data_IF_602772796045
#
_entry.id   IF_602772796045
#
_cell.length_a   1.000
_cell.length_b   1.000
_cell.length_c   1.000
_cell.angle_alpha   90.00
_cell.angle_beta   90.00
_cell.angle_gamma   90.00
#
_symmetry.space_group_name_H-M   'P 1'
#
loop_
_entity.id
_entity.type
_entity.pdbx_description
1 polymer ?
#
# COMPACT_ATOMS: atom_id res chain seq x y z
N UNK A 1 -25.11 6.94 21.18
CA UNK A 1 -23.91 7.03 21.17
C UNK A 1 -22.94 7.17 19.52
N UNK A 2 -23.34 6.27 18.75
CA UNK A 2 -22.97 6.25 17.43
C UNK A 2 -22.95 7.70 16.37
N UNK A 3 -23.69 9.06 16.93
CA UNK A 3 -23.71 10.20 16.50
C UNK A 3 -22.85 10.77 16.60
N UNK A 4 -22.55 10.71 17.74
CA UNK A 4 -21.48 11.90 18.43
C UNK A 4 -20.00 11.33 17.66
N UNK A 5 -19.69 9.68 18.02
CA UNK A 5 -18.63 9.73 17.62
C UNK A 5 -18.70 9.79 15.74
N UNK A 6 -19.58 9.61 15.20
CA UNK A 6 -19.65 10.21 13.56
C UNK A 6 -19.29 11.69 13.43
N UNK A 7 -19.99 12.48 13.84
CA UNK A 7 -19.72 13.51 13.76
C UNK A 7 -18.14 13.91 13.96
N UNK A 8 -17.43 13.12 15.37
CA UNK A 8 -15.61 13.90 15.45
C UNK A 8 -14.96 12.97 14.69
N UNK A 9 -14.96 11.90 13.94
CA UNK A 9 -14.57 11.21 13.07
C UNK A 9 -14.81 11.68 11.63
N UNK A 10 -15.81 12.56 11.35
CA UNK A 10 -16.05 13.54 9.87
C UNK A 10 -15.10 14.37 10.16
N UNK A 11 -14.76 15.63 11.29
CA UNK A 11 -14.45 16.45 11.82
C UNK A 11 -13.17 16.32 11.38
N UNK A 12 -13.27 14.97 11.96
CA UNK A 12 -10.76 14.34 12.03
C UNK A 12 -10.64 14.60 10.49
N UNK A 13 -11.81 13.97 9.57
CA UNK A 13 -11.41 13.37 8.16
C UNK A 13 -11.76 14.56 7.47
N UNK A 14 -12.09 15.83 7.57
CA UNK A 14 -12.53 16.63 6.79
C UNK A 14 -11.32 17.88 6.85
N UNK A 15 -10.69 18.02 8.06
CA UNK A 15 -9.07 18.62 8.52
C UNK A 15 -8.15 17.82 8.34
N UNK A 16 -7.62 16.31 8.00
CA UNK A 16 -6.69 15.86 7.70
C UNK A 16 -6.78 16.18 6.20
N UNK A 17 -5.13 16.55 5.62
CA UNK A 17 -3.59 16.43 6.52
C UNK A 17 -3.49 17.98 6.99
N UNK A 18 -4.38 18.90 7.03
CA UNK A 18 -3.82 20.62 6.91
C UNK A 18 -4.59 20.96 8.18
N UNK A 19 -5.06 20.69 9.17
CA UNK A 19 -5.49 21.29 10.63
C UNK A 19 -4.92 20.04 11.85
N UNK A 20 -3.97 20.07 12.19
CA UNK A 20 -3.51 18.73 12.92
C UNK A 20 -3.94 19.04 14.06
N UNK A 21 -3.87 20.38 14.67
CA UNK A 21 -4.44 20.32 15.75
C UNK A 21 -5.98 19.98 16.17
N UNK A 22 -7.01 20.59 15.21
CA UNK A 22 -8.44 19.93 14.86
C UNK A 22 -8.16 18.50 14.81
N UNK A 23 -7.73 17.78 13.88
CA UNK A 23 -7.61 16.54 13.40
C UNK A 23 -7.53 15.76 14.93
N UNK A 24 -6.59 16.03 15.96
CA UNK A 24 -6.05 15.27 17.08
C UNK A 24 -7.02 15.63 17.70
N UNK A 25 -7.53 16.65 18.01
CA UNK A 25 -8.79 16.78 19.51
C UNK A 25 -9.99 15.88 18.68
N UNK A 26 -10.21 16.41 17.71
CA UNK A 26 -11.51 15.02 17.56
C UNK A 26 -11.47 13.83 17.09
N UNK A 27 -9.75 13.34 16.67
CA UNK A 27 -9.79 11.78 17.71
C UNK A 27 -9.62 11.48 18.63
N UNK A 28 -9.41 12.24 19.48
CA UNK A 28 -9.59 11.87 20.93
C UNK A 28 -10.47 11.50 21.25
N UNK A 29 -11.57 12.79 21.00
CA UNK A 29 -13.10 12.48 21.88
C UNK A 29 -13.41 11.25 20.57
N UNK A 30 -13.62 11.38 19.14
CA UNK A 30 -13.61 9.97 18.83
C UNK A 30 -13.62 8.98 19.77
N UNK A 31 -12.74 8.69 19.87
CA UNK A 31 -11.82 7.14 21.06
C UNK A 31 -12.51 7.34 22.18
N UNK A 32 -12.18 8.29 22.92
CA UNK A 32 -13.32 8.51 24.17
C UNK A 32 -14.27 8.36 24.03
N UNK A 33 -15.35 8.03 23.22
CA UNK A 33 -16.48 8.01 23.04
C UNK A 33 -16.91 6.21 22.60
N UNK A 34 -15.62 5.69 21.94
CA UNK A 34 -15.58 4.60 21.23
C UNK A 34 -14.23 4.38 20.47
N UNK A 35 -13.68 3.91 21.88
CA UNK A 35 -12.01 3.51 21.29
C UNK A 35 -11.55 2.19 20.90
N UNK A 36 -12.82 1.48 20.14
CA UNK A 36 -12.24 0.62 18.89
C UNK A 36 -12.70 1.06 17.60
N UNK A 37 -13.07 2.17 17.42
CA UNK A 37 -13.72 3.12 16.64
C UNK A 37 -13.09 2.67 15.19
N UNK A 38 -12.58 2.15 14.02
CA UNK A 38 -11.64 1.59 13.27
C UNK A 38 -11.47 2.40 12.52
N UNK A 39 -12.37 3.79 12.07
CA UNK A 39 -12.22 5.01 11.02
C UNK A 39 -10.94 5.74 12.20
N UNK A 40 -11.38 6.35 13.05
CA UNK A 40 -10.70 6.97 14.11
C UNK A 40 -9.57 6.76 14.41
N UNK A 41 -9.44 5.33 14.89
CA UNK A 41 -7.65 4.08 14.92
C UNK A 41 -6.58 4.13 13.49
N UNK A 42 -7.96 4.18 11.97
CA UNK A 42 -6.73 4.34 11.08
C UNK A 42 -6.79 5.41 10.78
N UNK A 43 -7.56 6.64 11.07
CA UNK A 43 -6.64 8.24 10.49
C UNK A 43 -5.73 8.45 12.36
N UNK A 44 -5.91 7.84 13.11
CA UNK A 44 -4.76 7.97 14.11
C UNK A 44 -3.67 7.24 13.73
N UNK A 45 -3.32 6.21 13.49
CA UNK A 45 -2.64 5.23 12.88
C UNK A 45 -1.70 6.40 10.99
N UNK A 46 -2.20 6.81 10.71
CA UNK A 46 -2.47 7.80 9.15
C UNK A 46 -1.41 9.30 10.08
N UNK A 47 -1.98 9.66 10.99
CA UNK A 47 -1.35 10.84 11.50
C UNK A 47 0.22 10.37 11.91
N UNK A 48 0.49 9.12 12.80
CA UNK A 48 1.79 8.98 13.19
C UNK A 48 2.27 8.48 12.13
N UNK A 49 2.08 7.57 11.25
CA UNK A 49 2.71 7.09 10.40
C UNK A 49 3.27 8.28 8.74
N UNK A 50 2.20 9.30 9.02
CA UNK A 50 2.76 10.22 7.51
C UNK A 50 2.92 11.57 7.96
N UNK A 51 2.54 12.10 9.20
CA UNK A 51 3.15 13.06 9.80
C UNK A 51 4.14 13.20 10.48
N UNK A 52 4.04 12.26 11.92
CA UNK A 52 4.97 12.30 12.80
C UNK A 52 5.92 11.21 12.39
N UNK A 53 6.08 10.58 11.50
CA UNK A 53 6.92 9.50 10.97
C UNK A 53 7.19 8.48 12.10
N UNK A 54 5.99 8.23 13.17
CA UNK A 54 6.45 7.24 14.07
C UNK A 54 5.80 5.88 13.70
N UNK A 55 6.34 4.99 12.89
CA UNK A 55 5.49 3.73 12.27
C UNK A 55 5.23 2.75 13.06
N UNK A 56 6.02 2.57 14.20
CA UNK A 56 5.62 1.26 15.78
C UNK A 56 4.42 1.85 15.93
N UNK A 57 3.80 2.99 16.41
CA UNK A 57 2.99 3.44 17.16
C UNK A 57 1.60 3.39 15.87
N UNK A 58 2.01 3.83 14.69
CA UNK A 58 1.12 3.53 13.74
C UNK A 58 1.14 2.14 13.19
N UNK A 59 1.17 1.39 13.40
CA UNK A 59 1.43 -0.25 13.11
C UNK A 59 0.46 -0.35 14.25
N UNK A 60 0.66 -0.52 15.94
CA UNK A 60 -0.11 -0.28 16.60
C UNK A 60 -1.53 0.07 16.38
N UNK A 61 -1.80 1.14 16.25
CA UNK A 61 -3.53 1.64 15.63
C UNK A 61 -4.09 0.75 14.79
N UNK A 62 -3.17 0.60 13.52
CA UNK A 62 -4.21 -0.25 12.12
C UNK A 62 -3.69 -1.83 12.76
N UNK A 63 -2.92 -2.48 14.36
CA UNK A 63 -3.42 -3.70 14.67
C UNK A 63 -4.82 -3.87 15.28
N UNK A 64 -4.74 -2.72 16.18
CA UNK A 64 -6.06 -2.36 17.12
C UNK A 64 -7.66 -2.26 16.25
N UNK A 65 -7.52 -1.49 14.65
CA UNK A 65 -8.25 -1.79 14.09
C UNK A 65 -9.29 -2.90 13.11
N UNK A 66 -7.83 -3.63 13.16
CA UNK A 66 -7.93 -5.07 12.51
C UNK A 66 -8.14 -5.93 13.27
N UNK A 67 -7.85 -5.67 14.77
CA UNK A 67 -8.74 -6.81 15.58
C UNK A 67 -10.06 -6.47 15.78
N UNK A 68 -10.50 -5.47 16.08
CA UNK A 68 -11.79 -5.01 16.10
C UNK A 68 -13.06 -5.61 15.06
N UNK A 69 -12.21 -5.03 13.60
CA UNK A 69 -13.19 -5.28 12.52
C UNK A 69 -11.77 -5.67 11.48
N UNK A 70 -12.18 -7.14 11.27
CA UNK A 70 -11.20 -7.16 10.04
C UNK A 70 -11.13 -6.96 8.60
N UNK A 71 -12.69 -6.70 8.75
CA UNK A 71 -13.42 -5.91 7.19
C UNK A 71 -13.06 -4.62 7.30
N UNK A 72 -12.40 -3.76 7.89
CA UNK A 72 -11.48 -2.62 7.81
C UNK A 72 -11.03 -2.18 6.69
N UNK A 73 -11.64 -2.54 6.02
CA UNK A 73 -10.49 -2.25 4.37
C UNK A 73 -10.26 -0.78 4.54
N UNK A 74 -10.51 0.14 5.20
CA UNK A 74 -9.60 1.52 4.76
C UNK A 74 -8.04 1.05 5.53
N UNK A 75 -8.21 0.14 6.04
CA UNK A 75 -6.58 0.13 7.24
C UNK A 75 -5.70 -0.42 6.17
N UNK A 76 -6.26 -1.43 5.35
CA UNK A 76 -5.64 -2.67 4.70
C UNK A 76 -4.07 -1.51 3.89
N UNK A 77 -4.40 -1.03 3.12
CA UNK A 77 -3.66 0.10 2.17
C UNK A 77 -2.64 1.13 2.85
N UNK A 78 -3.29 1.70 4.40
CA UNK A 78 -2.11 2.12 5.14
C UNK A 78 -1.19 1.10 5.70
N UNK A 79 -1.61 -0.11 6.59
CA UNK A 79 -1.12 -0.67 7.17
C UNK A 79 0.21 -1.33 6.35
N UNK A 80 -0.21 -1.46 5.41
CA UNK A 80 0.73 -2.41 4.14
C UNK A 80 2.13 -1.32 4.16
N UNK A 81 1.84 0.27 3.55
CA UNK A 81 2.36 1.02 3.48
C UNK A 81 3.24 1.41 4.69
N UNK A 82 3.06 1.39 5.47
CA UNK A 82 3.63 1.60 6.90
C UNK A 82 4.62 0.90 7.45
N UNK A 83 4.76 -0.71 6.86
CA UNK A 83 5.30 -1.94 7.27
C UNK A 83 6.15 -1.83 5.96
N UNK A 84 5.81 -1.29 4.59
CA UNK A 84 7.01 -1.05 3.90
C UNK A 84 7.67 -0.20 3.82
N UNK A 85 7.51 1.21 4.41
CA UNK A 85 8.39 2.23 5.35
C UNK A 85 9.02 1.93 6.33
N UNK A 86 8.64 1.11 7.06
CA UNK A 86 9.66 0.41 8.84
C UNK A 86 10.37 -0.34 8.04
N UNK A 87 10.17 -0.88 6.49
CA UNK A 87 10.77 -2.45 6.01
C UNK A 87 10.97 -3.40 6.84
N UNK A 88 9.71 -3.63 7.51
CA UNK A 88 8.79 -4.71 7.90
C UNK A 88 8.70 -5.51 6.63
N UNK A 89 9.43 -6.13 5.60
CA UNK A 89 8.99 -6.70 4.56
C UNK A 89 8.44 -8.27 4.78
N UNK A 90 8.29 -8.83 5.96
CA UNK A 90 7.87 -10.10 6.26
C UNK A 90 6.52 -10.09 6.98
N UNK A 91 6.43 -9.17 7.48
CA UNK A 91 5.00 -8.85 8.22
C UNK A 91 3.95 -8.39 7.00
N UNK A 92 4.67 -7.31 6.27
CA UNK A 92 3.68 -6.75 5.04
C UNK A 92 3.50 -7.95 3.92
N UNK A 93 3.99 -8.91 3.69
CA UNK A 93 3.92 -10.23 2.94
C UNK A 93 2.88 -10.88 3.32
N UNK A 94 3.18 -11.00 4.27
CA UNK A 94 2.42 -12.16 5.09
C UNK A 94 0.29 -11.82 5.12
N UNK A 95 0.29 -10.12 5.92
CA UNK A 95 -0.79 -9.45 5.93
C UNK A 95 -1.10 -9.22 4.37
N UNK A 96 -0.15 -9.39 3.04
CA UNK A 96 -0.69 -9.02 1.99
C UNK A 96 -1.40 -10.24 1.41
N UNK A 97 -0.88 -11.34 1.96
CA UNK A 97 -1.26 -12.74 1.66
C UNK A 97 -2.41 -12.95 1.97
N UNK A 98 -2.64 -12.43 3.38
CA UNK A 98 -4.20 -12.51 4.22
C UNK A 98 -5.06 -12.25 3.72
N UNK A 99 -4.98 -10.81 2.92
CA UNK A 99 -5.89 -9.80 2.70
C UNK A 99 -6.13 -10.51 1.37
N UNK A 100 -5.42 -10.78 0.48
CA UNK A 100 -5.81 -11.44 -1.39
C UNK A 100 -7.08 -12.38 -0.51
N UNK A 101 -7.11 -13.37 0.94
CA UNK A 101 -8.28 -14.30 0.70
C UNK A 101 -9.42 -13.60 1.28
N UNK A 102 -9.63 -12.24 1.74
CA UNK A 102 -10.80 -11.68 2.38
C UNK A 102 -11.40 -10.95 1.56
N UNK A 103 -12.75 -12.12 1.33
CA UNK A 103 -13.65 -11.43 0.43
C UNK A 103 -14.28 -9.79 0.55
N UNK A 104 -14.32 -9.02 -0.29
CA UNK A 104 -14.39 -7.73 -0.71
C UNK A 104 -13.62 -6.78 -0.56
N UNK A 105 -12.42 -7.38 -0.27
CA UNK A 105 -11.11 -6.59 -0.20
C UNK A 105 -10.80 -6.11 -1.77
N UNK A 106 -10.53 -4.92 -2.08
CA UNK A 106 -9.63 -4.70 -2.94
C UNK A 106 -8.20 -5.32 -3.97
N UNK A 107 -8.61 -6.81 -4.40
CA UNK A 107 -7.48 -7.57 -4.91
C UNK A 107 -6.32 -6.21 -5.54
N UNK A 108 -6.94 -5.77 -6.64
CA UNK A 108 -6.09 -4.50 -7.36
C UNK A 108 -5.22 -3.81 -6.64
N UNK A 109 -5.58 -3.38 -5.46
CA UNK A 109 -4.82 -2.69 -4.43
C UNK A 109 -3.70 -3.62 -4.05
N UNK A 110 -3.94 -4.62 -3.64
CA UNK A 110 -3.35 -5.53 -2.83
C UNK A 110 -2.14 -6.06 -3.73
N UNK A 111 -2.58 -6.75 -5.01
CA UNK A 111 -1.46 -6.93 -5.83
C UNK A 111 -0.62 -5.90 -5.91
N UNK A 112 -0.71 -5.02 -6.48
CA UNK A 112 -0.21 -3.71 -6.77
C UNK A 112 0.92 -3.58 -5.57
N UNK A 113 0.34 -3.68 -4.03
CA UNK A 113 1.47 -3.40 -2.80
C UNK A 113 2.24 -4.84 -3.04
N UNK A 114 1.78 -5.58 -3.29
CA UNK A 114 2.77 -6.77 -3.08
C UNK A 114 3.84 -6.77 -4.64
N UNK A 115 3.42 -5.95 -5.76
CA UNK A 115 4.68 -5.86 -6.57
C UNK A 115 5.37 -4.61 -5.75
N UNK A 116 5.13 -3.75 -5.59
CA UNK A 116 6.23 -3.02 -4.36
C UNK A 116 6.79 -3.33 -3.52
N UNK A 117 6.48 -4.64 -2.73
CA UNK A 117 6.89 -5.30 -1.73
C UNK A 117 8.92 -5.51 -2.63
N UNK A 118 8.19 -6.64 -3.75
CA UNK A 118 9.23 -7.26 -4.01
C UNK A 118 9.57 -6.56 -4.98
N UNK A 119 9.86 -5.32 -5.73
CA UNK A 119 10.34 -4.04 -6.53
C UNK A 119 11.74 -3.35 -4.87
N UNK A 120 11.13 -3.06 -3.78
CA UNK A 120 11.97 -2.67 -2.59
C UNK A 120 12.85 -4.10 -2.28
N UNK A 121 12.45 -5.49 -2.43
CA UNK A 121 13.72 -6.11 -2.08
C UNK A 121 14.19 -7.00 -3.96
N UNK A 122 14.50 -5.83 -4.88
CA UNK A 122 15.09 -5.72 -5.68
C UNK A 122 14.64 -6.90 -6.63
N UNK A 123 13.20 -7.74 -6.35
CA UNK A 123 13.11 -9.36 -6.98
C UNK A 123 12.24 -8.37 -8.46
N UNK A 124 12.67 -7.56 -9.30
CA UNK A 124 11.96 -7.01 -10.00
C UNK A 124 11.36 -8.09 -11.15
N UNK A 125 11.64 -9.23 -11.67
CA UNK A 125 10.66 -10.49 -12.10
C UNK A 125 9.63 -10.64 -11.50
N UNK A 126 9.48 -11.31 -9.99
CA UNK A 126 8.22 -11.49 -9.10
C UNK A 126 7.49 -10.09 -8.74
N UNK A 127 8.21 -8.74 -8.54
CA UNK A 127 7.42 -7.80 -8.61
C UNK A 127 6.66 -7.53 -9.98
N UNK A 128 7.16 -7.92 -11.34
CA UNK A 128 6.37 -7.56 -12.61
C UNK A 128 4.96 -8.78 -12.72
N UNK A 129 5.38 -9.94 -12.38
CA UNK A 129 3.75 -10.47 -11.98
C UNK A 129 3.27 -10.30 -11.16
N UNK A 130 3.42 -9.77 -10.24
CA UNK A 130 2.26 -9.41 -9.43
C UNK A 130 1.18 -7.58 -10.03
N UNK A 131 2.30 -6.99 -10.83
CA UNK A 131 1.93 -5.43 -11.48
C UNK A 131 0.85 -6.58 -12.74
N UNK A 132 1.15 -7.92 -13.46
CA UNK A 132 0.46 -8.21 -14.51
C UNK A 132 -1.22 -8.53 -13.50
N UNK A 133 -0.89 -9.23 -12.21
CA UNK A 133 -1.92 -9.79 -11.59
C UNK A 133 -2.66 -8.72 -11.12
N UNK A 134 -2.27 -7.50 -10.53
CA UNK A 134 -2.70 -6.23 -10.36
C UNK A 134 -3.60 -5.68 -11.45
N UNK A 135 -3.02 -5.40 -12.82
CA UNK A 135 -3.85 -5.67 -13.57
C UNK A 135 -4.77 -6.08 -14.34
N UNK A 136 -5.01 -7.64 -14.07
CA UNK A 136 -5.95 -8.22 -14.42
C UNK A 136 -7.33 -8.22 -13.28
N UNK A 137 -6.96 -7.64 -12.44
CA UNK A 137 -8.43 -7.13 -11.09
C UNK A 137 -8.71 -6.21 -10.85
N UNK A 138 -8.09 -4.81 -11.90
CA UNK A 138 -8.20 -3.49 -12.53
C UNK A 138 -9.28 -3.34 -13.08
N UNK A 139 -10.61 -2.29 -12.65
CA UNK A 139 -11.44 -2.47 -13.16
C UNK A 139 -12.14 -0.69 -13.51
N UNK A 140 -11.29 0.31 -13.20
CA UNK A 140 -11.33 1.58 -13.31
C UNK A 140 -9.96 2.28 -14.04
N UNK A 141 -10.11 3.42 -14.86
CA UNK A 141 -9.28 3.82 -15.59
C UNK A 141 -8.22 4.28 -15.09
N UNK A 142 -8.42 4.77 -13.79
CA UNK A 142 -7.51 5.92 -13.02
C UNK A 142 -6.37 4.80 -12.37
N UNK A 143 -6.83 3.65 -11.95
CA UNK A 143 -5.79 2.53 -11.00
C UNK A 143 -5.21 1.76 -12.54
N UNK A 144 -5.83 1.64 -13.06
CA UNK A 144 -5.21 1.15 -14.39
C UNK A 144 -4.10 2.21 -14.75
N UNK A 145 -3.90 3.59 -14.75
CA UNK A 145 -2.49 4.31 -15.20
C UNK A 145 -1.19 3.50 -14.28
N UNK A 146 -2.25 4.14 -13.03
CA UNK A 146 -0.85 3.62 -11.74
C UNK A 146 -0.45 2.17 -11.70
N UNK A 147 -0.92 1.14 -12.62
CA UNK A 147 -0.55 0.06 -12.47
C UNK A 147 0.74 0.00 -13.36
N UNK A 148 0.63 1.14 -14.61
CA UNK A 148 1.38 0.76 -15.87
C UNK A 148 2.53 1.50 -15.64
N UNK A 149 2.21 2.82 -15.30
CA UNK A 149 3.16 3.67 -14.35
C UNK A 149 4.25 2.76 -13.80
N UNK A 150 3.96 1.85 -12.79
CA UNK A 150 4.63 1.23 -12.01
C UNK A 150 5.24 0.18 -12.85
N UNK A 151 4.58 -0.61 -13.98
CA UNK A 151 4.86 -1.31 -14.78
C UNK A 151 6.79 -1.28 -15.33
N UNK A 152 6.36 -0.03 -15.78
CA UNK A 152 7.40 1.08 -16.82
C UNK A 152 8.50 1.22 -15.98
N UNK A 153 8.33 1.39 -14.81
CA UNK A 153 9.47 2.04 -13.88
C UNK A 153 10.27 0.59 -13.76
N UNK A 154 9.44 -0.84 -13.24
CA UNK A 154 9.84 -1.78 -12.34
C UNK A 154 11.11 -2.37 -13.58
N UNK A 155 10.56 -2.02 -14.93
CA UNK A 155 10.73 -2.65 -16.09
C UNK A 155 12.34 -1.79 -16.30
N UNK A 156 12.47 -0.24 -15.85
CA UNK A 156 13.41 0.02 -15.78
C UNK A 156 14.97 -0.27 -14.92
N UNK A 157 14.46 -0.45 -13.96
CA UNK A 157 15.29 -1.33 -13.24
C UNK A 157 15.89 -2.64 -13.44
N UNK A 158 15.38 -3.24 -14.32
CA UNK A 158 16.37 -4.25 -14.99
C UNK A 158 17.23 -4.17 -15.79
N UNK A 159 17.75 -5.33 -14.99
CA UNK A 159 19.34 -4.55 -16.45
C UNK A 159 19.40 -5.49 -17.89
N UNK A 160 19.85 -4.02 -18.56
CA UNK A 160 19.87 -4.32 -20.45
C UNK A 160 20.44 -5.52 -20.68
N UNK A 161 19.89 -6.56 -21.28
CA UNK A 161 20.56 -7.85 -22.06
C UNK A 161 20.80 -7.13 -22.77
N UNK A 162 22.92 -7.46 -22.52
CA UNK A 162 23.72 -7.36 -23.59
C UNK A 162 22.78 -8.34 -24.48
N UNK A 163 22.92 -7.49 -25.92
CA UNK A 163 22.57 -7.44 -27.71
C UNK A 163 23.98 -8.49 -27.90
N UNK A 164 23.53 -10.02 -28.55
CA UNK A 164 24.37 -10.84 -28.91
C UNK A 164 25.66 -9.96 -30.03
N UNK A 165 26.51 -10.20 -29.38
CA UNK A 165 27.35 -9.75 -30.77
C UNK A 165 27.70 -10.70 -31.91
N UNK A 166 26.32 -9.84 -32.95
CA UNK A 166 26.51 -10.57 -34.52
C UNK A 166 27.64 -11.30 -34.48
N UNK A 167 28.24 -12.04 -35.01
CA UNK A 167 29.45 -12.99 -35.75
C UNK A 167 29.61 -12.18 -36.63
N UNK A 168 30.24 -11.30 -37.55
CA UNK A 168 30.66 -10.97 -38.61
C UNK A 168 30.93 -12.19 -38.90
N UNK A 169 29.90 -12.60 -40.68
CA UNK A 169 30.87 -13.91 -41.19
C UNK A 169 31.71 -13.25 -42.23
N UNK A 170 33.28 -13.36 -42.08
CA UNK A 170 33.71 -13.17 -42.68
C UNK A 170 33.77 -14.09 -44.44
N UNK A 171 33.36 -12.94 -45.15
CA UNK A 171 33.26 -13.55 -46.48
C UNK A 171 34.84 -13.57 -47.06
N UNK A 172 35.65 -14.63 -47.13
CA UNK A 172 36.96 -14.72 -47.32
C UNK A 172 36.24 -15.08 -49.45
N UNK A 173 36.61 -13.78 -50.00
CA UNK A 173 37.26 -13.98 -51.55
C UNK A 173 37.82 -14.75 -52.17
N UNK A 174 37.32 -15.64 -52.48
CA UNK A 174 38.10 -16.65 -53.61
C UNK A 174 37.73 -16.13 -54.92
N UNK A 175 38.96 -15.35 -55.45
CA UNK A 175 39.84 -15.44 -56.42
C UNK A 175 40.40 -14.51 -56.58
#
# INVERSE_FOLDING_TARGET
MGTLVNNYVFKALENYPYDLEEVMEALNYALSYDDKNTMALTLMGRVHAEKLFKYDDAIMYYKEALAENVHAFEVYSHYINVLLWNEDYKEAEDFIDFAITVKGSDKAVLYFKKAILFEQLKQYKKALSFVKLAKEFTFNSEFMHTVNEERSRIKGKLPKKKKPKSKKKDKKSKK
#
